data_IF_672039796911
#
_entry.id   IF_672039796911
#
_cell.length_a   1.000
_cell.length_b   1.000
_cell.length_c   1.000
_cell.angle_alpha   90.00
_cell.angle_beta   90.00
_cell.angle_gamma   90.00
#
_symmetry.space_group_name_H-M   'P 1'
#
loop_
_entity.id
_entity.type
_entity.pdbx_description
1 polymer ?
#
# COMPACT_ATOMS: atom_id res chain seq x y z
N UNK A 1 -46.86 -10.50 2.29
CA UNK A 1 -46.84 -8.77 2.03
C UNK A 1 -45.11 -8.83 2.21
N UNK A 2 -44.89 -8.08 0.19
CA UNK A 2 -43.86 -7.84 -0.20
C UNK A 2 -43.03 -6.34 0.77
N UNK A 3 -42.38 -6.32 1.43
CA UNK A 3 -42.13 -5.06 2.04
C UNK A 3 -41.06 -3.90 0.54
N UNK A 4 -42.06 -3.12 -0.08
CA UNK A 4 -41.10 -2.23 -0.97
C UNK A 4 -40.46 -1.87 -0.12
N UNK A 5 -38.68 -1.90 -0.08
CA UNK A 5 -37.65 -0.85 0.38
C UNK A 5 -37.71 0.33 -0.48
N UNK A 6 -38.00 1.46 -0.07
CA UNK A 6 -37.89 2.60 -0.23
C UNK A 6 -36.28 2.97 -0.51
N UNK A 7 -36.66 3.42 -2.50
CA UNK A 7 -34.87 3.38 -2.90
C UNK A 7 -34.16 4.69 -2.68
N UNK A 8 -35.35 5.59 -1.93
CA UNK A 8 -34.45 6.62 -1.47
C UNK A 8 -33.72 6.50 0.18
N UNK A 9 -34.36 5.65 0.76
CA UNK A 9 -33.68 5.21 2.21
C UNK A 9 -32.18 4.37 1.89
N UNK A 10 -32.10 3.62 0.72
CA UNK A 10 -31.20 2.95 0.27
C UNK A 10 -29.96 3.79 -0.63
N UNK A 11 -30.39 4.82 -1.08
CA UNK A 11 -29.59 5.91 -1.68
C UNK A 11 -29.24 7.04 -0.25
N UNK A 12 -29.46 6.90 0.46
CA UNK A 12 -29.12 8.02 1.84
C UNK A 12 -28.29 6.95 2.36
N UNK A 13 -28.76 5.78 2.88
CA UNK A 13 -27.87 4.82 3.39
C UNK A 13 -26.45 4.67 2.75
N UNK A 14 -26.76 4.86 1.34
CA UNK A 14 -24.96 4.44 1.03
C UNK A 14 -24.22 5.81 0.48
N UNK A 15 -25.38 6.72 1.03
CA UNK A 15 -24.74 8.45 0.88
C UNK A 15 -23.79 8.33 2.36
N UNK A 16 -24.24 7.88 3.38
CA UNK A 16 -24.19 8.32 4.78
C UNK A 16 -22.88 7.18 4.80
N UNK A 17 -22.65 5.80 4.56
CA UNK A 17 -21.79 4.97 3.86
C UNK A 17 -20.45 5.66 3.51
N UNK A 18 -20.50 6.55 2.36
CA UNK A 18 -19.70 6.99 1.41
C UNK A 18 -19.05 8.50 2.25
N UNK A 19 -19.76 8.99 3.08
CA UNK A 19 -18.91 9.98 3.81
C UNK A 19 -18.44 9.62 4.72
N UNK A 20 -18.57 8.53 5.57
CA UNK A 20 -17.73 8.07 6.83
C UNK A 20 -16.01 7.31 5.94
N UNK A 21 -16.19 7.20 4.60
CA UNK A 21 -14.84 6.20 4.15
C UNK A 21 -14.07 7.62 3.54
N UNK A 22 -14.39 8.82 3.68
CA UNK A 22 -13.55 9.84 3.23
C UNK A 22 -12.33 10.39 4.10
N UNK A 23 -12.60 9.26 5.28
CA UNK A 23 -10.98 9.87 6.18
C UNK A 23 -10.39 8.80 5.89
N UNK A 24 -9.87 9.23 4.21
CA UNK A 24 -8.45 8.54 4.48
C UNK A 24 -7.42 9.47 5.10
N UNK A 25 -6.80 8.83 5.91
CA UNK A 25 -5.36 9.87 6.76
C UNK A 25 -4.36 10.76 5.81
N UNK A 26 -4.93 11.33 4.65
CA UNK A 26 -4.77 12.62 3.91
C UNK A 26 -3.90 13.07 5.23
N UNK A 27 -2.30 13.11 5.14
CA UNK A 27 -1.57 14.34 5.92
C UNK A 27 -0.07 13.05 6.61
N UNK A 28 0.20 12.11 6.70
CA UNK A 28 0.63 11.63 7.29
C UNK A 28 2.12 11.39 6.13
N UNK A 29 2.91 12.10 6.08
CA UNK A 29 3.95 12.69 5.47
C UNK A 29 5.29 11.07 4.94
N UNK A 30 4.64 9.53 4.26
CA UNK A 30 5.15 8.81 4.70
C UNK A 30 6.45 8.57 4.08
N UNK A 31 6.72 9.70 3.28
CA UNK A 31 8.24 9.98 2.65
C UNK A 31 8.49 11.49 2.72
N UNK A 32 9.84 11.55 2.60
CA UNK A 32 11.00 13.01 2.29
C UNK A 32 11.30 12.97 0.67
N UNK A 33 11.11 14.06 0.07
CA UNK A 33 11.41 14.03 -1.24
C UNK A 33 13.27 14.32 -1.44
N UNK A 34 13.98 13.50 -2.01
CA UNK A 34 15.17 14.21 -1.48
C UNK A 34 15.40 14.77 -3.33
N UNK A 35 15.45 13.88 -4.54
CA UNK A 35 15.90 14.33 -5.38
C UNK A 35 15.11 13.91 -7.28
N UNK A 36 15.16 14.36 -8.09
CA UNK A 36 14.50 13.55 -9.38
C UNK A 36 15.66 13.44 -10.22
N UNK A 37 15.47 12.16 -10.94
CA UNK A 37 16.67 12.09 -11.36
C UNK A 37 16.15 11.57 -12.59
N UNK A 38 15.76 11.99 -14.13
CA UNK A 38 15.05 11.85 -15.19
C UNK A 38 13.60 11.64 -15.22
N UNK A 39 12.98 10.34 -15.57
CA UNK A 39 11.65 9.77 -15.24
C UNK A 39 11.73 9.32 -13.87
N UNK A 40 12.36 9.52 -12.82
CA UNK A 40 12.25 8.76 -11.49
C UNK A 40 12.43 9.76 -10.17
N UNK A 41 11.93 9.36 -9.11
CA UNK A 41 12.34 10.11 -7.77
C UNK A 41 13.19 9.07 -6.96
N UNK A 42 14.08 10.09 -6.07
CA UNK A 42 14.87 9.53 -4.70
C UNK A 42 13.99 10.26 -3.47
N UNK A 43 13.34 9.30 -2.96
CA UNK A 43 12.99 9.35 -1.33
C UNK A 43 13.13 9.14 -0.15
N UNK A 44 13.55 9.35 0.79
CA UNK A 44 13.49 8.66 2.02
C UNK A 44 12.72 8.26 2.73
N UNK A 45 11.73 7.38 2.82
CA UNK A 45 10.82 6.58 3.77
C UNK A 45 10.85 6.09 4.70
N UNK A 46 10.29 7.11 5.66
CA UNK A 46 10.33 6.98 7.09
C UNK A 46 9.87 5.84 7.53
N UNK A 47 10.53 5.33 8.76
CA UNK A 47 10.05 3.92 9.12
C UNK A 47 8.61 3.66 9.63
N UNK A 48 8.13 2.59 9.71
CA UNK A 48 6.69 2.10 9.80
C UNK A 48 6.46 1.02 10.28
N UNK A 49 5.12 1.06 11.07
CA UNK A 49 4.63 -0.43 11.39
C UNK A 49 4.23 -1.02 10.30
N UNK A 50 4.32 -2.55 9.65
CA UNK A 50 3.44 -2.85 8.49
C UNK A 50 2.50 -4.27 9.19
N UNK A 51 1.48 -4.74 8.28
CA UNK A 51 0.88 -5.83 8.62
C UNK A 51 1.12 -6.54 7.07
N UNK A 52 1.56 -7.47 6.75
CA UNK A 52 1.32 -8.67 5.91
C UNK A 52 0.66 -9.40 5.65
N UNK A 53 0.08 -10.19 4.53
CA UNK A 53 -0.19 -11.76 4.54
C UNK A 53 0.43 -12.09 3.16
N UNK A 54 0.90 -13.61 3.62
CA UNK A 54 1.00 -14.31 1.68
C UNK A 54 -0.02 -15.80 2.48
N UNK A 55 0.06 -16.60 1.32
CA UNK A 55 -0.92 -17.37 1.20
C UNK A 55 -0.79 -17.85 -0.37
N UNK A 56 -0.40 -19.33 -0.54
CA UNK A 56 0.14 -19.60 -2.01
C UNK A 56 -1.32 -19.92 -2.27
N UNK A 57 -2.22 -20.61 -1.53
CA UNK A 57 -3.33 -21.15 -2.12
C UNK A 57 -4.62 -20.02 -2.44
N UNK A 58 -4.27 -19.20 -1.99
CA UNK A 58 -5.21 -17.94 -2.17
C UNK A 58 -4.85 -16.72 -2.73
N UNK A 59 -5.78 -15.68 -3.48
CA UNK A 59 -5.13 -14.46 -4.25
C UNK A 59 -6.35 -13.57 -3.21
N UNK A 60 -6.39 -14.28 -1.80
CA UNK A 60 -7.69 -13.01 -1.26
C UNK A 60 -6.64 -12.06 -0.15
N UNK A 61 -5.43 -11.98 -0.36
CA UNK A 61 -4.79 -11.31 0.34
C UNK A 61 -5.38 -9.98 1.15
N UNK A 62 -6.03 -9.41 0.04
CA UNK A 62 -6.58 -8.08 0.74
C UNK A 62 -7.38 -8.28 1.68
N UNK A 63 -8.69 -8.80 1.39
CA UNK A 63 -10.00 -8.91 2.13
C UNK A 63 -9.12 -9.99 3.61
N UNK A 64 -7.95 -10.72 3.68
CA UNK A 64 -7.32 -10.70 4.91
C UNK A 64 -7.12 -9.69 5.40
N UNK A 65 -6.30 -8.73 5.36
CA UNK A 65 -5.76 -7.55 6.29
C UNK A 65 -6.56 -6.45 5.97
N UNK A 66 -7.66 -6.33 4.87
CA UNK A 66 -8.55 -5.75 5.18
C UNK A 66 -9.75 -6.58 6.56
N UNK A 67 -10.05 -7.45 6.72
CA UNK A 67 -10.42 -7.89 8.16
C UNK A 67 -10.13 -7.78 9.29
N UNK A 68 -8.47 -7.91 9.07
CA UNK A 68 -7.60 -7.31 10.34
C UNK A 68 -8.08 -6.14 10.58
N UNK A 69 -7.41 -4.95 9.83
CA UNK A 69 -7.75 -3.88 10.41
C UNK A 69 -9.45 -3.44 10.32
N UNK A 70 -10.46 -4.13 10.14
CA UNK A 70 -11.18 -3.85 10.35
C UNK A 70 -12.35 -4.95 12.04
N UNK A 71 -11.42 -5.17 12.31
CA UNK A 71 -11.53 -5.75 13.78
C UNK A 71 -11.30 -6.82 14.07
N UNK A 72 -10.71 -7.39 13.05
CA UNK A 72 -9.95 -9.32 13.40
C UNK A 72 -8.95 -9.30 14.06
N UNK A 73 -8.80 -8.68 15.16
CA UNK A 73 -7.56 -8.47 15.88
C UNK A 73 -7.96 -8.51 17.94
N UNK A 74 -6.90 -8.94 18.26
CA UNK A 74 -7.37 -9.27 19.78
C UNK A 74 -8.21 -8.30 20.49
N UNK A 75 -8.12 -7.15 20.12
CA UNK A 75 -8.15 -6.19 21.00
C UNK A 75 -9.76 -5.27 20.18
N UNK A 76 -10.20 -6.40 19.14
CA UNK A 76 -11.46 -6.16 18.72
C UNK A 76 -11.45 -4.17 18.25
N UNK A 77 -10.17 -3.69 17.52
CA UNK A 77 -10.09 -2.51 17.59
C UNK A 77 -10.48 -1.93 15.79
N UNK A 78 -10.85 -1.53 15.23
CA UNK A 78 -10.92 -0.81 13.96
C UNK A 78 -9.40 0.35 13.90
N UNK A 79 -9.05 -0.42 12.76
CA UNK A 79 -7.23 0.53 12.57
C UNK A 79 -7.57 0.93 10.50
N UNK A 80 -7.23 2.69 10.91
CA UNK A 80 -8.17 3.30 10.11
C UNK A 80 -6.56 2.98 8.58
N UNK A 81 -7.34 2.29 7.61
CA UNK A 81 -6.90 2.04 6.33
C UNK A 81 -5.49 3.19 5.54
N UNK A 82 -4.61 2.93 5.89
CA UNK A 82 -3.83 3.87 4.80
C UNK A 82 -3.58 3.54 3.42
N UNK A 83 -2.68 4.66 2.52
CA UNK A 83 -2.29 4.82 1.32
C UNK A 83 -0.71 4.58 0.96
N UNK A 84 -0.15 3.93 0.23
CA UNK A 84 -0.71 2.84 -0.67
C UNK A 84 -0.58 1.53 -0.07
N UNK A 85 -1.57 0.74 -0.75
CA UNK A 85 -1.02 -0.20 -0.75
C UNK A 85 -0.32 -1.03 -1.15
N UNK A 86 0.61 -2.18 -1.16
CA UNK A 86 2.27 -2.86 -1.16
C UNK A 86 1.96 -3.71 -1.84
N UNK A 87 2.53 -4.26 -3.09
CA UNK A 87 2.55 -5.82 -3.57
C UNK A 87 4.40 -6.43 -3.52
N UNK A 88 5.13 -6.48 -3.12
CA UNK A 88 6.58 -7.34 -3.22
C UNK A 88 6.21 -7.87 -4.90
N UNK A 89 7.16 -7.70 -5.59
CA UNK A 89 7.64 -8.33 -6.55
C UNK A 89 8.43 -9.23 -6.62
N UNK A 90 8.95 -9.20 -5.76
CA UNK A 90 10.29 -10.73 -5.68
C UNK A 90 9.75 -11.72 -4.47
N UNK A 91 10.60 -12.63 -4.72
CA UNK A 91 10.01 -13.38 -3.52
C UNK A 91 8.86 -14.14 -3.50
N UNK A 92 7.78 -14.26 -2.45
CA UNK A 92 6.76 -15.02 -2.51
C UNK A 92 5.45 -13.19 -2.76
N UNK A 93 4.53 -13.47 -3.66
CA UNK A 93 3.96 -12.19 -3.51
C UNK A 93 3.24 -11.59 -2.51
N UNK A 94 3.82 -11.40 -1.87
CA UNK A 94 3.40 -10.44 0.06
C UNK A 94 2.48 -9.16 -0.49
N UNK A 95 1.76 -9.16 0.08
CA UNK A 95 0.01 -7.81 0.26
C UNK A 95 0.80 -7.40 1.49
N UNK A 96 0.95 -6.20 1.27
CA UNK A 96 1.55 -5.48 2.69
C UNK A 96 0.52 -4.17 3.31
N UNK A 97 -0.22 -3.75 4.31
CA UNK A 97 -0.66 -2.87 4.49
C UNK A 97 0.30 -1.93 5.78
N UNK A 98 0.24 -0.56 5.21
CA UNK A 98 1.06 -0.20 6.00
C UNK A 98 0.10 0.37 7.22
N UNK A 99 0.42 0.05 8.49
CA UNK A 99 -0.16 1.18 9.67
C UNK A 99 -0.08 2.08 9.94
N UNK A 100 -1.03 3.30 10.74
CA UNK A 100 -1.02 4.16 11.18
C UNK A 100 0.38 4.68 11.68
N UNK A 101 0.97 5.87 11.40
CA UNK A 101 2.01 6.40 12.84
C UNK A 101 1.78 5.88 14.07
N UNK A 102 0.79 6.14 14.99
CA UNK A 102 0.56 6.13 16.29
C UNK A 102 1.10 4.74 16.81
N UNK A 103 1.08 3.77 15.48
CA UNK A 103 1.82 2.26 16.01
C UNK A 103 2.87 2.06 15.90
N UNK A 104 3.89 3.00 15.53
CA UNK A 104 5.14 3.21 16.30
C UNK A 104 5.79 3.44 17.63
N UNK A 105 4.79 3.95 18.68
CA UNK A 105 4.94 4.10 19.53
C UNK A 105 3.43 2.97 20.77
N UNK A 106 2.49 3.05 20.04
CA UNK A 106 1.72 2.32 20.51
C UNK A 106 1.58 0.78 20.63
N UNK A 107 1.19 -0.02 20.82
CA UNK A 107 1.04 -1.43 20.99
C UNK A 107 0.29 -2.08 20.04
N UNK A 108 0.58 -2.45 19.04
CA UNK A 108 -0.06 -3.08 17.48
C UNK A 108 -0.81 -3.92 17.92
N UNK A 109 -2.36 -4.20 18.10
CA UNK A 109 -3.42 -5.17 17.90
C UNK A 109 -2.91 -6.75 17.19
N UNK A 110 -3.10 -7.60 18.19
CA UNK A 110 -2.34 -9.11 17.23
C UNK A 110 -3.40 -9.20 16.04
N UNK A 111 -3.59 -9.61 15.25
CA UNK A 111 -4.06 -10.42 14.01
C UNK A 111 -4.79 -11.60 14.69
N UNK A 112 -5.99 -12.04 15.00
CA UNK A 112 -6.72 -13.45 14.91
C UNK A 112 -6.50 -14.58 13.95
N UNK A 113 -5.73 -14.16 12.22
CA UNK A 113 -5.16 -14.84 11.37
C UNK A 113 -3.68 -15.21 11.82
N UNK A 114 -3.17 -15.64 12.17
CA UNK A 114 -1.81 -16.44 12.30
C UNK A 114 -1.05 -16.32 10.98
N UNK A 115 -1.54 -16.16 9.90
CA UNK A 115 -1.26 -15.92 8.61
C UNK A 115 -0.26 -14.25 8.32
N UNK A 116 -1.19 -13.73 9.13
CA UNK A 116 -0.81 -12.33 9.13
C UNK A 116 0.77 -12.03 9.91
N UNK A 117 1.48 -11.20 9.25
CA UNK A 117 2.45 -11.01 9.80
C UNK A 117 2.47 -9.41 10.32
N UNK A 118 2.86 -8.99 11.49
CA UNK A 118 3.24 -8.00 12.24
C UNK A 118 4.87 -7.48 11.51
N UNK A 119 5.40 -6.26 11.53
CA UNK A 119 6.79 -6.30 11.43
C UNK A 119 6.92 -4.23 11.17
N UNK A 120 8.43 -4.27 11.48
CA UNK A 120 8.78 -3.02 11.35
C UNK A 120 9.32 -2.91 10.13
N UNK A 121 9.44 -1.79 9.33
CA UNK A 121 10.53 -1.37 8.72
C UNK A 121 10.90 -0.84 8.14
N UNK A 122 12.59 -0.53 8.81
CA UNK A 122 13.08 0.80 9.07
C UNK A 122 12.81 1.84 7.81
N UNK A 123 13.76 3.17 8.39
CA UNK A 123 13.80 4.22 7.02
C UNK A 123 14.50 3.83 6.38
N UNK A 124 14.57 4.32 4.67
CA UNK A 124 15.43 3.99 4.09
C UNK A 124 15.48 5.07 2.68
N UNK A 125 16.42 5.08 1.70
CA UNK A 125 16.27 5.27 0.66
C UNK A 125 15.78 4.78 0.15
N UNK A 126 14.93 4.45 -1.15
CA UNK A 126 13.99 4.26 -2.21
C UNK A 126 14.27 5.19 -3.22
N UNK A 127 14.38 4.45 -4.57
CA UNK A 127 14.21 4.95 -6.22
C UNK A 127 12.60 4.86 -6.57
N UNK A 128 12.09 5.93 -7.17
CA UNK A 128 10.65 5.58 -7.64
C UNK A 128 10.34 5.82 -8.80
N UNK A 129 9.73 5.01 -9.38
CA UNK A 129 8.88 5.64 -11.05
C UNK A 129 7.42 5.32 -10.89
N UNK A 130 6.94 6.92 -11.18
CA UNK A 130 5.23 6.65 -11.32
C UNK A 130 4.85 6.08 -12.81
N UNK A 131 3.24 5.70 -12.10
CA UNK A 131 2.60 5.68 -13.72
C UNK A 131 1.02 5.77 -13.23
N UNK A 132 0.27 5.31 -14.44
CA UNK A 132 -1.05 5.84 -14.19
C UNK A 132 -1.70 4.54 -14.96
N UNK A 133 -2.92 3.97 -14.62
CA UNK A 133 -3.89 3.13 -15.39
C UNK A 133 -3.88 1.82 -14.19
N UNK A 134 -4.16 1.12 -14.63
CA UNK A 134 -4.13 -0.22 -13.83
C UNK A 134 -3.31 -0.71 -13.99
N UNK A 135 -2.64 -1.33 -12.73
CA UNK A 135 -1.31 -2.13 -13.04
C UNK A 135 -1.89 -3.37 -13.39
N UNK A 136 -0.86 -4.42 -13.74
CA UNK A 136 -0.45 -5.73 -13.99
C UNK A 136 0.79 -5.90 -14.23
N UNK A 137 1.12 -7.30 -14.56
CA UNK A 137 2.23 -7.88 -14.32
C UNK A 137 3.44 -7.41 -15.51
N UNK A 138 2.91 -7.48 -17.14
CA UNK A 138 3.26 -6.66 -18.18
C UNK A 138 3.73 -5.37 -17.99
N UNK A 139 2.95 -4.06 -17.15
CA UNK A 139 3.34 -2.97 -16.72
C UNK A 139 4.17 -2.27 -15.76
N UNK A 140 4.12 -3.68 -14.89
CA UNK A 140 5.16 -3.28 -13.57
C UNK A 140 6.56 -4.06 -13.95
N UNK A 141 6.63 -5.23 -14.99
CA UNK A 141 7.79 -5.74 -15.50
C UNK A 141 8.48 -4.37 -16.18
N UNK A 142 8.00 -3.91 -17.03
CA UNK A 142 8.14 -2.73 -18.04
C UNK A 142 8.80 -1.72 -17.24
N UNK A 143 7.79 -1.05 -16.19
CA UNK A 143 8.32 -0.15 -15.30
C UNK A 143 8.98 -0.15 -14.16
N UNK A 144 9.88 -1.52 -13.79
CA UNK A 144 10.71 -2.10 -13.67
C UNK A 144 12.21 -1.79 -14.16
N UNK A 145 12.03 -2.53 -15.38
CA UNK A 145 13.10 -2.19 -16.45
C UNK A 145 13.42 -0.93 -16.45
N UNK A 146 12.48 0.11 -16.62
CA UNK A 146 12.80 1.85 -17.17
C UNK A 146 13.63 2.03 -16.02
N UNK A 147 13.15 1.36 -14.38
CA UNK A 147 13.33 2.36 -13.32
C UNK A 147 15.30 1.42 -13.10
N UNK A 148 15.43 0.39 -13.73
CA UNK A 148 16.85 -0.07 -13.72
C UNK A 148 17.66 0.38 -14.46
N UNK A 149 17.10 0.74 -15.61
CA UNK A 149 17.76 1.57 -16.75
C UNK A 149 18.36 2.89 -16.45
N UNK A 150 17.35 3.67 -15.90
CA UNK A 150 17.99 4.96 -15.15
C UNK A 150 18.94 4.58 -14.17
N UNK A 151 18.69 3.89 -12.92
CA UNK A 151 19.52 3.73 -11.92
C UNK A 151 20.90 3.03 -12.35
N UNK A 152 20.69 2.13 -13.12
CA UNK A 152 22.11 1.91 -14.05
C UNK A 152 22.82 3.29 -14.82
N UNK A 153 21.68 4.18 -15.62
CA UNK A 153 23.01 5.59 -16.08
C UNK A 153 23.16 6.53 -14.94
N UNK A 154 22.93 6.57 -14.07
CA UNK A 154 23.14 6.94 -12.92
C UNK A 154 24.29 6.71 -11.40
N UNK A 155 24.67 5.28 -12.16
CA UNK A 155 25.37 4.21 -10.95
C UNK A 155 24.91 4.05 -9.74
N UNK A 156 23.63 3.96 -9.53
CA UNK A 156 23.17 3.86 -8.65
C UNK A 156 22.33 2.32 -8.03
N UNK A 157 23.44 1.82 -6.81
CA UNK A 157 23.38 0.48 -6.55
C UNK A 157 22.16 -0.05 -6.04
N UNK A 158 21.12 -0.81 -5.90
CA UNK A 158 19.72 -1.15 -5.10
C UNK A 158 19.80 -2.44 -4.89
N UNK A 159 18.96 -2.68 -4.09
CA UNK A 159 18.29 -4.20 -3.41
C UNK A 159 17.58 -4.43 -5.11
N UNK A 160 17.18 -6.10 -4.29
CA UNK A 160 16.18 -6.65 -5.50
C UNK A 160 14.66 -6.70 -4.90
N UNK A 161 14.52 -5.64 -3.96
CA UNK A 161 13.48 -5.75 -3.33
C UNK A 161 12.80 -4.49 -3.64
N UNK A 162 11.72 -4.84 -5.03
CA UNK A 162 11.09 -4.37 -5.37
C UNK A 162 9.69 -4.43 -5.54
N UNK A 163 8.95 -3.31 -5.44
CA UNK A 163 7.52 -3.00 -5.23
C UNK A 163 6.80 -2.47 -5.64
N UNK A 164 5.07 -3.05 -5.37
CA UNK A 164 4.19 -2.10 -6.59
C UNK A 164 3.58 -1.08 -5.48
N UNK A 165 3.51 -0.75 -5.62
CA UNK A 165 2.70 0.58 -4.96
C UNK A 165 1.11 1.16 -5.18
N UNK A 166 -0.01 0.59 -4.61
CA UNK A 166 -1.00 0.97 -5.44
C UNK A 166 -2.21 2.33 -4.58
N UNK A 167 -2.11 3.00 -5.29
CA UNK A 167 -2.73 4.26 -3.81
C UNK A 167 -4.44 3.91 -4.25
N UNK A 168 -5.06 4.10 -5.31
CA UNK A 168 -6.33 4.06 -5.82
C UNK A 168 -7.25 2.89 -5.70
N UNK A 169 -8.49 2.58 -4.63
CA UNK A 169 -9.19 1.38 -4.94
C UNK A 169 -9.28 1.10 -6.23
N UNK A 170 -9.99 -0.24 -6.36
CA UNK A 170 -10.58 -1.08 -7.76
C UNK A 170 -11.12 0.23 -8.27
N UNK A 171 -12.32 0.05 -7.97
CA UNK A 171 -13.84 1.19 -8.61
C UNK A 171 -13.11 2.57 -9.30
N UNK A 172 -11.85 2.99 -8.60
CA UNK A 172 -11.60 4.12 -9.17
C UNK A 172 -10.57 3.96 -10.54
N UNK A 173 -11.72 4.93 -11.84
CA UNK A 173 -10.68 4.60 -13.54
C UNK A 173 -9.79 5.64 -13.67
N UNK A 174 -10.03 6.96 -13.23
CA UNK A 174 -9.32 7.70 -13.63
C UNK A 174 -8.51 8.36 -12.44
N UNK A 175 -7.24 9.02 -13.11
CA UNK A 175 -6.48 9.40 -11.74
C UNK A 175 -5.87 8.52 -11.07
N UNK A 176 -5.75 7.26 -11.74
CA UNK A 176 -5.04 6.00 -10.68
C UNK A 176 -3.05 6.51 -10.95
N UNK A 177 -2.92 6.39 -9.45
CA UNK A 177 -1.49 6.74 -9.11
C UNK A 177 -0.94 5.09 -8.87
N UNK A 178 0.24 4.80 -9.32
CA UNK A 178 0.68 3.29 -8.95
C UNK A 178 2.51 3.78 -8.91
N UNK A 179 2.74 2.98 -8.37
CA UNK A 179 4.62 3.34 -8.35
C UNK A 179 5.36 1.88 -8.06
N UNK A 180 6.62 1.91 -9.24
CA UNK A 180 7.59 0.87 -8.60
C UNK A 180 8.20 1.24 -7.92
N UNK A 181 8.79 0.98 -6.85
CA UNK A 181 9.95 1.03 -5.69
C UNK A 181 11.15 -0.08 -5.58
N UNK A 182 12.15 0.60 -5.75
CA UNK A 182 13.36 -0.05 -5.29
C UNK A 182 13.99 0.16 -3.78
N UNK A 183 14.34 -0.39 -3.06
CA UNK A 183 15.58 0.16 -2.03
C UNK A 183 17.09 0.42 -2.62
N UNK A 184 17.43 1.61 -2.70
CA UNK A 184 18.51 1.92 -2.79
C UNK A 184 19.68 2.00 -1.81
N UNK A 185 21.16 1.36 -2.20
CA UNK A 185 22.09 1.08 -1.37
C UNK A 185 23.09 2.81 -1.43
N UNK A 186 23.20 3.56 -1.71
CA UNK A 186 23.61 4.89 -2.15
C UNK A 186 23.36 5.92 -0.35
N UNK A 187 23.99 6.55 -0.22
CA UNK A 187 23.84 7.68 0.83
C UNK A 187 23.53 9.10 -0.18
N UNK A 188 22.54 9.49 0.19
CA UNK A 188 22.52 11.13 -0.68
C UNK A 188 22.19 11.94 0.47
#
# INVERSE_FOLDING_TARGET
KKMKININILLILFLIISSNFTKTASGQNHYTFVKALDNIEIQRYHESINASYFDEKTDNYFRNLANYIFGGNDKKQQISMTSPVTMRLHGDKEMIFRLPNNFLNDSVPQPDNSKISIFKIPSSNKAIIKYSGYSNTKIEKKKKEELIKTLNKYNIKHKNDFEVNVYNPPYQFINRKNEITVTIISNF
#
